data_IF_912403766360
#
_entry.id   IF_912403766360
#
_cell.length_a   1.000
_cell.length_b   1.000
_cell.length_c   1.000
_cell.angle_alpha   90.00
_cell.angle_beta   90.00
_cell.angle_gamma   90.00
#
_symmetry.space_group_name_H-M   'P 1'
#
loop_
_entity.id
_entity.type
_entity.pdbx_description
1 polymer ?
#
# COMPACT_ATOMS: atom_id res chain seq x y z
N UNK A 1 10.58 26.92 -6.57
CA UNK A 1 9.50 26.14 -6.10
C UNK A 1 9.75 25.52 -4.57
N UNK A 2 10.85 24.07 -4.62
CA UNK A 2 11.27 23.32 -3.43
C UNK A 2 11.15 24.48 -2.30
N UNK A 3 11.91 25.60 -2.13
CA UNK A 3 12.23 26.16 -0.81
C UNK A 3 10.45 27.14 -0.48
N UNK A 4 9.60 27.10 -1.29
CA UNK A 4 8.15 27.30 -1.15
C UNK A 4 7.81 26.19 0.13
N UNK A 5 8.48 24.87 0.11
CA UNK A 5 8.06 23.95 1.32
C UNK A 5 8.63 23.60 2.49
N UNK A 6 9.60 24.05 2.15
CA UNK A 6 10.81 24.34 3.46
C UNK A 6 10.51 24.19 5.03
N UNK A 7 9.67 24.83 4.97
CA UNK A 7 8.64 24.76 6.35
C UNK A 7 7.68 23.82 6.78
N UNK A 8 7.56 22.76 5.79
CA UNK A 8 6.69 21.62 6.27
C UNK A 8 7.30 20.92 6.53
N UNK A 9 8.74 20.71 6.62
CA UNK A 9 9.82 20.12 7.16
C UNK A 9 9.74 18.40 6.56
N UNK A 10 8.93 18.46 5.16
CA UNK A 10 9.14 17.03 4.82
C UNK A 10 10.22 16.96 3.42
N UNK A 11 10.35 15.42 3.73
CA UNK A 11 10.82 15.05 2.55
C UNK A 11 10.80 15.88 1.07
N UNK A 12 11.90 16.72 0.38
CA UNK A 12 11.81 17.31 -0.94
C UNK A 12 12.80 16.10 -1.93
N UNK A 13 12.10 16.02 -2.61
CA UNK A 13 12.72 15.36 -3.73
C UNK A 13 12.69 15.80 -5.19
N UNK A 14 13.40 16.74 -5.77
CA UNK A 14 13.80 16.81 -7.22
C UNK A 14 13.84 16.01 -8.40
N UNK A 15 13.17 15.95 -9.39
CA UNK A 15 12.97 14.82 -10.37
C UNK A 15 12.68 15.69 -11.84
N UNK A 16 12.48 14.76 -12.80
CA UNK A 16 11.77 15.51 -14.39
C UNK A 16 10.61 15.36 -13.79
N UNK A 17 9.38 16.07 -14.90
CA UNK A 17 7.98 16.24 -14.45
C UNK A 17 7.40 14.84 -14.79
N UNK A 18 7.68 13.70 -15.90
CA UNK A 18 7.09 12.85 -16.27
C UNK A 18 7.12 11.28 -15.09
N UNK A 19 8.64 11.73 -14.92
CA UNK A 19 9.25 10.78 -13.54
C UNK A 19 7.85 11.58 -12.23
N UNK A 20 7.86 12.79 -11.96
CA UNK A 20 6.95 13.43 -11.13
C UNK A 20 5.26 12.54 -11.50
N UNK A 21 5.04 12.61 -11.97
CA UNK A 21 3.60 12.13 -12.07
C UNK A 21 3.48 10.99 -12.54
N UNK A 22 4.30 9.64 -12.61
CA UNK A 22 4.38 8.11 -12.60
C UNK A 22 4.90 7.98 -11.44
N UNK A 23 5.49 8.68 -9.94
CA UNK A 23 5.67 8.50 -8.55
C UNK A 23 4.06 8.91 -8.23
N UNK A 24 3.58 9.08 -8.48
CA UNK A 24 1.60 9.77 -7.41
C UNK A 24 1.07 8.35 -8.57
N UNK A 25 1.05 8.00 -9.87
CA UNK A 25 0.21 6.96 -10.23
C UNK A 25 0.64 5.63 -9.80
N UNK A 26 1.80 5.33 -9.77
CA UNK A 26 2.76 4.09 -9.33
C UNK A 26 2.44 3.98 -7.69
N UNK A 27 2.50 4.43 -6.59
CA UNK A 27 2.17 5.27 -5.72
C UNK A 27 0.63 4.49 -5.41
N UNK A 28 -0.29 4.95 -5.66
CA UNK A 28 -1.58 5.13 -5.73
C UNK A 28 -1.67 3.74 -6.06
N UNK A 29 -1.38 3.07 -7.12
CA UNK A 29 -1.87 1.80 -7.84
C UNK A 29 -1.09 0.49 -6.83
N UNK A 30 -0.21 0.62 -6.75
CA UNK A 30 0.37 -0.22 -5.50
C UNK A 30 -0.45 -0.20 -4.60
N UNK A 31 -0.80 0.81 -3.88
CA UNK A 31 -1.40 0.71 -2.52
C UNK A 31 -2.69 -0.17 -2.74
N UNK A 32 -3.60 0.18 -4.32
CA UNK A 32 -4.76 -0.29 -4.16
C UNK A 32 -4.70 -1.92 -4.85
N UNK A 33 -3.28 -2.42 -5.38
CA UNK A 33 -3.18 -3.65 -5.27
C UNK A 33 -2.77 -4.50 -4.22
N UNK A 34 -2.46 -3.88 -3.19
CA UNK A 34 -2.61 -4.68 -1.91
C UNK A 34 -3.45 -4.83 -1.22
N UNK A 35 -4.31 -3.63 -0.78
CA UNK A 35 -5.67 -3.95 -0.93
C UNK A 35 -6.61 -4.68 -1.67
N UNK A 36 -6.56 -5.02 -3.07
CA UNK A 36 -7.46 -6.10 -3.96
C UNK A 36 -6.45 -7.51 -3.72
N UNK A 37 -5.71 -7.60 -3.11
CA UNK A 37 -4.12 -8.22 -3.05
C UNK A 37 -4.93 -9.33 -1.97
N UNK A 38 -5.28 -8.50 -0.64
CA UNK A 38 -5.38 -9.16 0.45
C UNK A 38 -7.28 -9.87 0.51
N UNK A 39 -7.77 -8.89 -0.45
CA UNK A 39 -9.43 -9.49 -0.74
C UNK A 39 -9.23 -10.36 -1.15
N UNK A 40 -8.44 -10.85 -2.41
CA UNK A 40 -8.44 -12.20 -3.18
C UNK A 40 -7.91 -13.41 -2.08
N UNK A 41 -7.09 -13.19 -1.01
CA UNK A 41 -6.68 -13.86 -0.08
C UNK A 41 -7.62 -14.39 1.35
N UNK A 42 -8.20 -13.10 1.17
CA UNK A 42 -9.71 -13.30 1.77
C UNK A 42 -10.69 -14.66 1.02
N UNK A 43 -11.10 -14.38 0.17
CA UNK A 43 -11.24 -15.75 -0.64
C UNK A 43 -11.34 -16.89 -0.60
N UNK A 44 -9.80 -16.63 -0.67
CA UNK A 44 -9.18 -18.35 -0.76
C UNK A 44 -9.29 -18.47 0.86
N UNK A 45 -9.04 -17.99 1.93
CA UNK A 45 -9.52 -18.10 3.76
C UNK A 45 -10.32 -18.50 3.62
N UNK A 46 -11.73 -17.67 3.01
CA UNK A 46 -13.73 -18.03 2.85
C UNK A 46 -13.38 -20.20 2.54
N UNK A 47 -12.63 -19.96 1.60
CA UNK A 47 -12.83 -21.70 0.76
C UNK A 47 -12.25 -22.70 1.69
N UNK A 48 -10.99 -22.28 2.46
CA UNK A 48 -10.30 -22.74 3.25
C UNK A 48 -10.62 -22.84 5.00
N UNK A 49 -11.48 -22.41 5.15
CA UNK A 49 -11.67 -22.02 6.62
C UNK A 49 -10.94 -21.03 7.57
N UNK A 50 -9.73 -20.64 6.85
CA UNK A 50 -8.80 -20.14 7.26
C UNK A 50 -9.23 -18.77 8.03
N UNK A 51 -8.62 -17.67 8.81
CA UNK A 51 -8.98 -16.33 9.43
C UNK A 51 -8.14 -15.49 8.32
N UNK A 52 -8.20 -14.71 7.77
CA UNK A 52 -8.04 -13.78 7.17
C UNK A 52 -7.28 -12.57 7.35
N UNK A 53 -7.60 -12.12 8.90
CA UNK A 53 -6.94 -11.12 9.91
C UNK A 53 -5.79 -11.53 10.65
N UNK A 54 -5.24 -13.43 10.68
CA UNK A 54 -4.36 -13.72 11.23
C UNK A 54 -3.68 -13.97 10.16
N UNK A 55 -3.75 -14.42 9.16
CA UNK A 55 -2.96 -14.40 8.09
C UNK A 55 -2.49 -13.24 7.82
N UNK A 56 -2.90 -12.36 7.38
CA UNK A 56 -2.42 -10.51 7.36
C UNK A 56 -1.74 -10.06 8.65
N UNK A 57 -1.99 -10.19 9.67
CA UNK A 57 -0.86 -10.15 10.81
C UNK A 57 0.25 -10.84 10.51
N UNK A 58 0.26 -12.21 10.19
CA UNK A 58 1.35 -12.83 10.03
C UNK A 58 2.19 -12.64 8.87
N UNK A 59 1.39 -12.02 8.11
CA UNK A 59 2.25 -11.14 6.58
C UNK A 59 2.85 -9.65 6.92
N UNK A 60 2.27 -9.38 7.98
CA UNK A 60 2.88 -7.98 8.36
C UNK A 60 3.90 -7.82 8.91
N UNK A 61 4.22 -9.40 9.78
CA UNK A 61 5.75 -9.19 10.13
C UNK A 61 6.60 -9.13 9.37
N UNK A 62 6.32 -9.73 8.05
CA UNK A 62 7.35 -9.38 7.40
C UNK A 62 8.02 -8.08 7.15
N UNK A 63 8.90 -7.56 7.42
CA UNK A 63 9.62 -5.79 7.54
C UNK A 63 9.63 -5.62 5.70
N UNK A 64 9.28 -6.53 4.66
CA UNK A 64 9.24 -5.90 3.56
C UNK A 64 8.13 -5.72 3.04
N UNK A 65 7.09 -6.18 3.96
CA UNK A 65 5.67 -6.05 3.17
C UNK A 65 5.36 -4.95 3.95
N UNK A 66 5.36 -5.09 5.65
CA UNK A 66 4.56 -4.15 6.85
C UNK A 66 3.40 -4.60 7.02
N UNK A 67 2.67 -4.07 8.00
CA UNK A 67 1.00 -4.10 8.39
C UNK A 67 0.14 -3.43 7.33
N UNK A 68 0.29 -1.98 7.08
CA UNK A 68 -0.42 -1.22 6.39
C UNK A 68 -1.25 -1.85 5.03
N UNK A 69 -2.11 -1.28 5.06
CA UNK A 69 -3.08 -2.15 3.28
C UNK A 69 -3.22 -2.94 3.51
N UNK A 70 -3.19 -3.93 4.50
CA UNK A 70 -3.49 -5.45 4.54
C UNK A 70 -4.74 -5.74 5.16
N UNK A 71 -5.79 -4.65 5.45
CA UNK A 71 -7.25 -5.01 5.88
C UNK A 71 -7.91 -5.47 4.71
N UNK A 72 -8.63 -6.40 5.18
CA UNK A 72 -9.56 -7.39 4.04
C UNK A 72 -11.27 -6.67 3.62
N UNK A 73 -11.52 -6.28 3.33
CA UNK A 73 -13.40 -5.73 3.08
C UNK A 73 -13.85 -5.86 1.87
N UNK A 74 -14.55 -4.97 1.58
CA UNK A 74 -15.79 -4.68 0.27
C UNK A 74 -15.37 -4.03 -1.00
N UNK A 75 -13.55 -4.02 -1.33
CA UNK A 75 -13.26 -3.45 -2.22
C UNK A 75 -12.07 -2.28 -1.32
N UNK A 76 -11.40 -1.31 -2.16
CA UNK A 76 -10.23 -0.26 -2.29
C UNK A 76 -10.73 1.23 -2.04
#
# INVERSE_FOLDING_TARGET
VAQLYLSLRAPIMLTDLRTAEMIKYASNAFLATRISFINEIASICEALGADVKEVAVGMGYDKRIGPDFLDAGIGY
#
